data_IF_255121432470
#
_entry.id   IF_255121432470
#
_cell.length_a   1.000
_cell.length_b   1.000
_cell.length_c   1.000
_cell.angle_alpha   90.00
_cell.angle_beta   90.00
_cell.angle_gamma   90.00
#
_symmetry.space_group_name_H-M   'P 1'
#
loop_
_entity.id
_entity.type
_entity.pdbx_description
1 polymer ?
#
# COMPACT_ATOMS: atom_id res chain seq x y z
N UNK A 1 -6.08 -0.90 -0.34
CA UNK A 1 -6.95 0.56 -1.11
C UNK A 1 -7.71 1.13 0.19
N UNK A 2 -7.96 2.52 -0.69
CA UNK A 2 -8.65 3.49 -0.13
C UNK A 2 -9.38 4.07 -1.01
N UNK A 3 -10.69 4.53 -0.12
CA UNK A 3 -12.09 5.21 -0.74
C UNK A 3 -11.58 6.34 -0.65
N UNK A 4 -11.79 7.21 -1.39
CA UNK A 4 -12.49 8.57 -1.67
C UNK A 4 -13.83 9.17 -2.25
N UNK A 5 -14.73 9.04 -1.77
CA UNK A 5 -16.15 9.67 -2.69
C UNK A 5 -16.46 8.27 -3.06
N UNK A 6 -16.90 7.67 -3.65
CA UNK A 6 -17.57 6.66 -4.20
C UNK A 6 -16.54 5.89 -5.34
N UNK A 7 -15.42 6.13 -5.70
CA UNK A 7 -13.96 6.01 -6.04
C UNK A 7 -13.38 4.85 -5.25
N UNK A 8 -12.88 3.46 -5.04
CA UNK A 8 -11.98 2.97 -5.08
C UNK A 8 -10.55 3.31 -5.61
N UNK A 9 -9.44 3.40 -4.65
CA UNK A 9 -8.35 3.88 -5.23
C UNK A 9 -7.43 2.30 -4.18
N UNK A 10 -6.19 2.04 -5.28
CA UNK A 10 -5.31 0.82 -5.50
C UNK A 10 -3.92 1.63 -4.27
N UNK A 11 -3.49 1.52 -3.42
CA UNK A 11 -2.67 2.74 -2.72
C UNK A 11 -1.48 1.55 -1.96
N UNK A 12 -1.01 0.45 -2.89
CA UNK A 12 -0.14 -0.63 -3.12
C UNK A 12 0.51 -0.21 -4.14
N UNK A 13 1.67 0.50 -3.69
CA UNK A 13 3.01 1.43 -4.69
C UNK A 13 3.20 0.79 -5.78
N UNK A 14 3.63 -0.85 -5.88
CA UNK A 14 3.53 -0.97 -6.36
C UNK A 14 2.91 -1.47 -8.28
N UNK A 15 1.67 -1.45 -8.00
CA UNK A 15 0.89 -0.86 -9.25
C UNK A 15 0.42 0.29 -8.76
N UNK A 16 -0.03 1.12 -8.28
CA UNK A 16 -0.72 2.37 -8.07
C UNK A 16 0.13 3.68 -8.87
N UNK A 17 1.33 3.50 -8.59
CA UNK A 17 2.20 4.45 -9.31
C UNK A 17 3.14 3.88 -10.60
N UNK A 18 3.24 2.35 -11.31
CA UNK A 18 3.80 1.76 -12.53
C UNK A 18 3.41 2.44 -13.10
N UNK A 19 1.45 2.80 -13.42
CA UNK A 19 0.93 3.98 -14.39
C UNK A 19 1.56 4.93 -14.87
N UNK A 20 2.38 5.67 -13.77
CA UNK A 20 2.68 6.64 -14.11
C UNK A 20 4.13 6.80 -14.29
N UNK A 21 4.89 5.35 -14.39
CA UNK A 21 6.27 5.08 -14.58
C UNK A 21 7.21 4.94 -13.19
N UNK A 22 6.31 5.26 -11.98
CA UNK A 22 7.11 5.33 -10.67
C UNK A 22 6.31 3.59 -10.48
N UNK A 23 7.02 2.95 -10.16
CA UNK A 23 7.51 1.51 -9.84
C UNK A 23 8.65 0.41 -9.87
N UNK A 24 8.84 -0.24 -9.43
CA UNK A 24 10.27 -1.31 -8.88
C UNK A 24 10.55 -1.84 -10.10
N UNK A 25 9.55 -1.59 -11.16
CA UNK A 25 10.19 -2.38 -12.72
C UNK A 25 10.60 -1.45 -13.97
N UNK A 26 10.33 -0.73 -13.86
CA UNK A 26 10.87 0.79 -14.64
C UNK A 26 12.44 1.30 -14.43
N UNK A 27 13.52 0.42 -15.23
CA UNK A 27 14.59 0.36 -15.22
C UNK A 27 15.40 2.17 -15.42
N UNK A 28 14.11 2.95 -16.14
CA UNK A 28 14.60 3.74 -16.85
C UNK A 28 14.60 5.45 -16.00
N UNK A 29 14.28 5.30 -14.76
CA UNK A 29 14.33 6.46 -14.08
C UNK A 29 14.64 6.34 -12.56
N UNK A 30 15.99 5.98 -12.21
CA UNK A 30 16.97 5.73 -10.87
C UNK A 30 16.52 7.13 -10.06
N UNK A 31 16.83 8.32 -10.77
CA UNK A 31 16.95 9.60 -10.46
C UNK A 31 15.45 10.30 -9.70
N UNK A 32 14.58 9.35 -10.45
CA UNK A 32 13.05 9.58 -10.05
C UNK A 32 12.57 8.97 -8.65
N UNK A 33 13.03 7.53 -8.80
CA UNK A 33 12.60 6.42 -7.24
C UNK A 33 13.57 6.91 -5.92
N UNK A 34 14.35 7.66 -6.77
CA UNK A 34 15.40 7.95 -4.97
C UNK A 34 15.02 9.35 -4.37
N UNK A 35 14.39 10.28 -5.29
CA UNK A 35 13.92 11.38 -5.31
C UNK A 35 12.52 11.02 -4.17
N UNK A 36 11.77 10.40 -4.97
CA UNK A 36 10.19 10.00 -4.43
C UNK A 36 10.03 8.44 -3.94
N UNK A 37 10.47 8.52 -2.46
CA UNK A 37 10.14 6.90 -2.26
C UNK A 37 8.65 6.58 -2.44
N UNK A 38 8.35 5.64 -2.90
CA UNK A 38 6.88 5.29 -3.49
C UNK A 38 6.32 4.35 -2.53
N UNK A 39 7.40 3.85 -1.18
CA UNK A 39 7.14 2.38 -0.22
C UNK A 39 6.19 3.67 1.00
N UNK A 40 5.59 3.75 0.96
CA UNK A 40 4.92 3.89 2.23
C UNK A 40 4.25 3.18 3.21
N UNK A 41 3.65 1.56 2.42
CA UNK A 41 3.53 0.65 3.47
C UNK A 41 4.70 -0.13 3.43
N UNK A 42 5.39 -0.50 4.93
CA UNK A 42 6.68 -1.01 5.03
C UNK A 42 5.43 -2.11 6.92
N UNK A 43 6.86 -3.32 6.82
CA UNK A 43 6.72 -3.88 7.74
C UNK A 43 7.26 -3.68 8.79
N UNK A 44 6.31 -3.91 10.12
CA UNK A 44 7.19 -3.02 11.08
C UNK A 44 8.41 -4.62 11.96
N UNK A 45 9.36 -4.48 12.61
CA UNK A 45 10.00 -5.72 12.99
C UNK A 45 9.21 -5.87 13.99
N UNK A 46 9.50 -7.81 14.28
CA UNK A 46 8.56 -8.19 14.80
C UNK A 46 8.57 -7.86 16.67
N UNK A 47 9.65 -7.40 16.79
CA UNK A 47 10.14 -6.78 18.23
C UNK A 47 9.55 -5.53 18.71
N UNK A 48 8.69 -4.79 18.64
CA UNK A 48 8.68 -3.69 19.14
C UNK A 48 9.41 -2.98 20.34
N UNK A 49 10.14 -3.81 21.30
CA UNK A 49 11.11 -2.98 22.23
C UNK A 49 11.64 -2.30 21.76
N UNK A 50 12.71 -3.02 20.49
CA UNK A 50 14.21 -2.67 19.96
C UNK A 50 13.80 -1.04 19.14
N UNK A 51 12.35 -0.81 19.13
CA UNK A 51 12.91 0.52 18.30
C UNK A 51 11.69 1.69 18.99
N UNK A 52 10.80 1.00 19.84
CA UNK A 52 9.31 1.94 20.19
C UNK A 52 9.86 3.15 20.93
N UNK A 53 11.01 2.97 22.23
CA UNK A 53 11.49 4.19 23.08
C UNK A 53 12.01 4.76 21.66
N UNK A 54 12.75 4.94 20.74
CA UNK A 54 13.34 5.82 19.90
C UNK A 54 12.07 6.96 19.83
N UNK A 55 10.66 6.76 19.62
CA UNK A 55 9.71 7.71 19.29
C UNK A 55 8.38 7.98 20.00
N UNK A 56 7.99 9.08 19.91
CA UNK A 56 6.68 9.68 21.03
C UNK A 56 5.44 8.83 20.20
N UNK A 57 4.89 8.71 20.90
CA UNK A 57 3.32 8.78 20.64
C UNK A 57 2.73 9.79 20.95
N UNK A 58 2.46 10.54 19.57
CA UNK A 58 1.76 11.72 19.12
C UNK A 58 -0.10 11.81 19.26
N UNK A 59 -0.23 10.75 18.88
CA UNK A 59 -2.01 10.15 18.81
C UNK A 59 -1.88 8.81 18.95
N UNK A 60 -2.85 8.20 19.58
CA UNK A 60 -3.26 6.47 19.57
C UNK A 60 -2.47 5.57 20.22
N UNK A 61 -2.30 4.82 19.67
CA UNK A 61 -1.23 3.46 20.26
C UNK A 61 -0.35 3.14 19.02
N UNK A 62 0.45 2.23 19.48
CA UNK A 62 1.13 1.40 18.88
C UNK A 62 0.16 -0.06 18.44
N UNK A 63 0.41 -0.46 17.10
CA UNK A 63 -0.46 -1.62 16.71
C UNK A 63 -0.84 -2.75 18.18
N UNK A 64 -1.44 -3.25 17.88
CA UNK A 64 -1.73 -4.63 18.76
C UNK A 64 -2.40 -5.69 18.32
N UNK A 65 -3.15 -5.44 16.96
CA UNK A 65 -3.54 -6.53 16.53
C UNK A 65 -3.19 -6.42 14.70
N UNK A 66 -3.43 -7.56 14.12
CA UNK A 66 -2.88 -7.55 12.78
C UNK A 66 -3.44 -6.98 11.78
N UNK A 67 -4.65 -6.40 12.24
CA UNK A 67 -4.86 -5.17 10.89
C UNK A 67 -5.33 -3.97 11.47
N UNK A 68 -4.22 -3.59 12.31
CA UNK A 68 -3.75 -2.47 13.04
C UNK A 68 -2.37 -1.63 12.20
N UNK A 69 -2.27 -0.37 11.86
CA UNK A 69 -1.64 0.40 11.35
C UNK A 69 -1.11 1.48 12.36
N UNK A 70 0.73 2.02 12.15
CA UNK A 70 1.16 2.77 13.03
C UNK A 70 1.68 4.32 11.25
N UNK A 71 1.33 5.45 11.89
CA UNK A 71 1.95 6.05 10.81
C UNK A 71 3.41 6.55 11.81
N UNK A 72 4.31 6.55 11.26
CA UNK A 72 5.87 7.08 11.56
C UNK A 72 5.99 8.27 10.39
N UNK A 73 6.08 9.61 11.59
CA UNK A 73 6.33 10.75 10.84
C UNK A 73 7.83 11.42 10.52
N UNK A 74 8.12 12.41 10.23
CA UNK A 74 9.55 12.44 9.72
C UNK A 74 9.52 13.36 11.27
N UNK A 75 11.14 13.34 11.49
CA UNK A 75 11.77 14.18 13.04
C UNK A 75 10.75 15.60 13.17
N UNK A 76 10.55 16.17 11.85
CA UNK A 76 10.07 17.64 11.80
C UNK A 76 8.33 17.51 12.11
N UNK A 77 7.97 15.99 12.56
CA UNK A 77 6.20 16.10 12.41
C UNK A 77 5.83 15.92 11.23
N UNK A 78 6.36 15.70 10.45
CA UNK A 78 5.40 15.58 8.88
C UNK A 78 5.08 14.36 8.23
N UNK A 79 4.40 14.32 7.45
CA UNK A 79 4.37 12.87 6.37
C UNK A 79 4.94 13.70 5.23
N UNK A 80 5.13 12.52 4.22
CA UNK A 80 5.80 12.45 3.20
C UNK A 80 4.74 12.95 1.80
N UNK A 81 4.93 13.48 0.84
CA UNK A 81 4.01 14.07 -0.02
C UNK A 81 2.98 12.28 -0.49
N UNK A 82 3.85 11.55 -0.44
CA UNK A 82 3.20 10.22 -1.33
C UNK A 82 2.68 9.64 0.38
N UNK A 83 2.83 10.04 0.99
CA UNK A 83 1.88 9.65 2.27
C UNK A 83 0.67 9.95 2.34
N UNK A 84 0.73 11.60 1.72
CA UNK A 84 -0.56 12.78 2.17
C UNK A 84 -1.27 12.10 0.87
N UNK A 85 -0.84 12.10 -0.74
CA UNK A 85 -1.84 11.25 -1.37
C UNK A 85 -2.23 9.58 -1.04
N UNK A 86 -1.46 8.84 -0.70
CA UNK A 86 -1.98 7.51 0.03
C UNK A 86 -2.63 7.62 0.98
N UNK A 87 -2.73 8.91 1.88
CA UNK A 87 -3.75 9.00 2.96
C UNK A 87 -5.28 9.86 2.02
N UNK A 88 -5.52 10.27 0.84
CA UNK A 88 -6.37 10.66 0.08
C UNK A 88 -6.43 12.41 0.87
N UNK A 89 -5.16 13.14 1.25
CA UNK A 89 -5.27 14.03 2.05
C UNK A 89 -4.69 14.84 0.94
N UNK A 90 -4.75 14.48 -0.49
CA UNK A 90 -4.06 15.22 -1.68
C UNK A 90 -4.91 14.68 -2.62
N UNK A 91 -5.34 15.16 -3.56
CA UNK A 91 -5.72 14.50 -4.81
C UNK A 91 -5.05 14.13 -6.12
N UNK A 92 -5.05 12.81 -6.43
CA UNK A 92 -4.34 11.99 -7.67
C UNK A 92 -4.20 12.73 -8.84
N UNK A 93 -4.85 13.74 -9.25
CA UNK A 93 -4.61 14.70 -10.13
C UNK A 93 -3.63 15.81 -9.86
N UNK A 94 -3.39 16.23 -8.57
CA UNK A 94 -2.48 16.45 -8.22
C UNK A 94 -1.32 15.99 -8.85
N UNK A 95 -1.12 15.03 -8.16
CA UNK A 95 -0.05 13.61 -8.41
C UNK A 95 -0.01 13.50 -10.18
N UNK A 96 -0.86 13.55 -10.64
CA UNK A 96 -0.94 12.99 -12.03
C UNK A 96 -0.13 14.24 -12.87
N UNK A 97 -0.14 15.62 -12.85
CA UNK A 97 0.08 16.90 -13.27
C UNK A 97 1.45 17.17 -12.58
N UNK A 98 1.99 16.74 -11.51
CA UNK A 98 3.36 17.09 -10.81
C UNK A 98 4.75 15.38 -11.77
N UNK A 99 4.10 14.27 -12.36
CA UNK A 99 4.50 13.79 -12.52
C UNK A 99 4.56 13.91 -14.16
N UNK A 100 3.47 14.49 -14.77
CA UNK A 100 3.63 15.03 -16.14
C UNK A 100 4.95 16.07 -16.32
N UNK A 101 4.37 17.43 -15.39
CA UNK A 101 5.60 18.60 -15.27
C UNK A 101 7.07 17.76 -14.79
N UNK A 102 7.33 17.06 -14.12
CA UNK A 102 8.70 16.30 -14.34
C UNK A 102 9.05 15.13 -15.69
N UNK A 103 8.17 15.10 -16.50
CA UNK A 103 8.14 14.30 -17.72
C UNK A 103 8.62 14.92 -18.31
N UNK A 104 8.03 16.36 -18.47
CA UNK A 104 8.36 17.39 -19.40
C UNK A 104 9.93 18.00 -19.38
N UNK A 105 10.40 18.02 -18.08
CA UNK A 105 11.51 19.14 -18.16
C UNK A 105 11.47 20.55 -17.14
N UNK A 106 10.02 20.55 -17.46
CA UNK A 106 9.67 21.72 -16.61
C UNK A 106 9.73 21.65 -15.25
N UNK A 107 10.27 22.82 -14.58
CA UNK A 107 10.06 23.87 -12.93
C UNK A 107 8.72 23.07 -12.43
N UNK A 108 8.99 21.60 -12.02
CA UNK A 108 8.32 21.49 -10.73
C UNK A 108 7.98 22.45 -9.81
N UNK A 109 7.01 23.37 -10.02
CA UNK A 109 6.42 24.25 -8.41
C UNK A 109 6.08 23.15 -7.25
N UNK A 110 7.09 22.59 -6.68
CA UNK A 110 6.66 21.84 -5.08
C UNK A 110 6.72 22.78 -4.44
N UNK A 111 5.34 23.79 -4.39
CA UNK A 111 4.96 24.30 -3.21
C UNK A 111 4.61 23.13 -2.08
N UNK A 112 5.32 22.84 -1.52
CA UNK A 112 5.08 22.49 -0.10
C UNK A 112 3.92 23.35 0.23
N UNK A 113 2.83 22.61 0.42
CA UNK A 113 1.60 23.39 0.73
C UNK A 113 1.87 23.01 2.66
N UNK A 114 2.32 23.86 3.21
CA UNK A 114 2.30 23.32 4.89
C UNK A 114 0.80 23.41 5.23
N UNK A 115 0.00 21.79 4.84
CA UNK A 115 -1.05 21.27 5.56
C UNK A 115 -0.82 20.95 6.85
N UNK A 116 -1.28 21.75 7.56
CA UNK A 116 -1.52 21.32 9.32
C UNK A 116 -2.26 20.29 9.02
N UNK A 117 -2.11 19.00 9.21
CA UNK A 117 -2.81 17.69 9.19
C UNK A 117 -3.01 17.74 11.16
N UNK A 118 -4.51 17.55 11.13
CA UNK A 118 -5.03 16.65 12.23
C UNK A 118 -4.66 15.62 12.79
N UNK A 119 -4.32 15.07 13.88
CA UNK A 119 -4.11 13.92 14.11
C UNK A 119 -5.05 12.90 14.17
N UNK A 120 -6.18 13.72 14.55
CA UNK A 120 -7.28 12.99 14.72
C UNK A 120 -8.53 12.09 13.27
N UNK A 121 -8.10 13.10 12.28
CA UNK A 121 -8.19 12.98 10.68
C UNK A 121 -7.48 11.78 10.13
N UNK A 122 -5.99 11.26 10.45
CA UNK A 122 -5.08 10.48 10.51
C UNK A 122 -5.50 8.99 11.35
N UNK A 123 -5.74 9.11 12.37
CA UNK A 123 -6.40 8.06 13.31
C UNK A 123 -7.72 7.36 12.74
N UNK A 124 -8.59 7.94 11.93
CA UNK A 124 -9.60 7.70 11.41
C UNK A 124 -9.59 6.90 9.76
N UNK A 125 -8.74 7.10 9.56
CA UNK A 125 -8.58 6.59 7.84
C UNK A 125 -8.20 5.11 8.46
N UNK A 126 -8.99 4.24 7.30
CA UNK A 126 -9.31 2.97 6.97
C UNK A 126 -8.50 3.03 5.56
N UNK A 127 -8.02 1.79 5.24
CA UNK A 127 -7.95 0.88 4.19
C UNK A 127 -8.56 -0.48 4.15
N UNK A 128 -8.99 -0.89 2.96
CA UNK A 128 -9.03 -1.96 2.80
C UNK A 128 -8.17 -3.00 2.26
N UNK A 129 -7.72 -4.43 2.55
CA UNK A 129 -7.09 -5.19 2.32
C UNK A 129 -7.68 -6.22 1.31
N UNK A 130 -7.70 -6.28 0.30
CA UNK A 130 -7.65 -7.55 -0.73
C UNK A 130 -6.67 -8.21 -1.13
N UNK A 131 -6.58 -9.65 -1.16
CA UNK A 131 -5.98 -10.23 -1.45
C UNK A 131 -5.67 -10.22 -3.01
N UNK A 132 -4.52 -10.58 -3.71
CA UNK A 132 -4.23 -10.76 -5.15
C UNK A 132 -4.60 -12.21 -5.54
N UNK A 133 -5.30 -13.41 -4.57
CA UNK A 133 -5.68 -14.12 -5.47
C UNK A 133 -7.37 -13.94 -5.82
N UNK A 134 -7.70 -13.03 -5.06
CA UNK A 134 -9.23 -12.59 -5.28
C UNK A 134 -9.60 -11.59 -6.20
N UNK A 135 -8.62 -11.44 -7.09
CA UNK A 135 -8.38 -10.77 -8.41
C UNK A 135 -9.36 -11.79 -9.26
N UNK A 136 -9.29 -12.74 -9.32
CA UNK A 136 -9.72 -13.63 -10.36
C UNK A 136 -10.88 -14.33 -10.06
N UNK A 137 -11.46 -14.97 -10.98
CA UNK A 137 -12.79 -15.67 -11.36
C UNK A 137 -12.68 -16.80 -12.27
N UNK A 138 -12.95 -17.53 -11.60
CA UNK A 138 -13.01 -19.20 -12.01
C UNK A 138 -14.37 -19.24 -13.21
N UNK A 139 -13.45 -19.57 -14.23
CA UNK A 139 -14.51 -19.48 -15.26
C UNK A 139 -14.79 -21.08 -15.87
N UNK A 140 -15.96 -21.81 -15.62
CA UNK A 140 -16.32 -23.08 -15.99
C UNK A 140 -16.57 -23.56 -16.93
N UNK A 141 -16.96 -22.71 -17.87
CA UNK A 141 -16.92 -22.63 -19.25
C UNK A 141 -15.44 -23.22 -19.97
N UNK A 142 -14.52 -22.61 -19.88
CA UNK A 142 -13.15 -22.94 -20.23
C UNK A 142 -12.23 -23.37 -19.05
N UNK A 143 -12.39 -23.70 -17.67
CA UNK A 143 -11.95 -24.34 -16.76
C UNK A 143 -10.74 -23.68 -16.16
N UNK A 144 -10.39 -22.30 -16.57
CA UNK A 144 -9.52 -21.51 -16.07
C UNK A 144 -9.72 -20.06 -14.88
N UNK A 145 -8.71 -19.75 -14.28
CA UNK A 145 -9.26 -18.21 -13.69
C UNK A 145 -8.46 -17.25 -14.73
N UNK A 146 -10.31 -16.78 -14.88
CA UNK A 146 -9.52 -15.23 -15.16
C UNK A 146 -9.36 -14.04 -14.86
N UNK A 147 -8.24 -13.21 -15.12
CA UNK A 147 -8.22 -11.50 -14.10
C UNK A 147 -8.92 -10.71 -14.24
N UNK A 148 -9.33 -10.10 -13.03
CA UNK A 148 -10.97 -9.03 -13.13
C UNK A 148 -10.39 -8.18 -12.58
N UNK A 149 -8.61 -7.69 -12.76
CA UNK A 149 -8.25 -6.51 -12.05
C UNK A 149 -8.44 -4.94 -12.68
N UNK A 150 -9.16 -5.75 -13.97
CA UNK A 150 -10.00 -4.58 -15.03
C UNK A 150 -11.50 -4.07 -15.03
N UNK A 151 -11.96 -5.20 -14.12
CA UNK A 151 -13.50 -5.05 -13.97
C UNK A 151 -13.55 -3.78 -12.81
N UNK A 152 -14.01 -3.18 -13.36
CA UNK A 152 -14.58 -1.63 -12.35
C UNK A 152 -15.83 -2.39 -11.22
N UNK A 153 -16.34 -2.85 -11.72
CA UNK A 153 -17.84 -3.49 -10.58
C UNK A 153 -17.48 -4.74 -9.97
N UNK A 154 -16.74 -5.61 -10.60
CA UNK A 154 -16.02 -6.27 -9.57
C UNK A 154 -15.08 -5.92 -8.68
N UNK A 155 -14.27 -5.07 -9.36
CA UNK A 155 -13.16 -4.86 -7.85
C UNK A 155 -13.92 -3.91 -7.33
N UNK A 156 -14.96 -2.89 -7.43
CA UNK A 156 -15.20 -2.10 -6.26
C UNK A 156 -15.99 -2.90 -5.53
N UNK A 157 -17.00 -4.20 -5.85
CA UNK A 157 -17.46 -5.42 -4.58
C UNK A 157 -16.37 -6.07 -4.05
N UNK A 158 -14.99 -6.46 -4.82
CA UNK A 158 -14.18 -6.91 -3.57
C UNK A 158 -13.60 -6.13 -3.09
N UNK A 159 -13.11 -5.15 -3.11
CA UNK A 159 -12.80 -3.61 -2.25
C UNK A 159 -13.57 -3.65 -0.82
N UNK A 160 -15.23 -3.25 -1.46
CA UNK A 160 -16.65 -3.12 0.12
C UNK A 160 -16.01 -4.24 0.75
N UNK A 161 -15.91 -5.64 0.32
CA UNK A 161 -16.06 -6.18 0.66
C UNK A 161 -14.22 -6.72 1.76
N UNK A 162 -13.59 -5.99 1.19
CA UNK A 162 -12.10 -6.42 2.00
C UNK A 162 -12.30 -6.31 3.20
N UNK A 163 -11.30 -6.17 3.93
CA UNK A 163 -10.61 -6.51 5.77
C UNK A 163 -10.25 -4.99 5.88
N UNK A 164 -11.07 -4.37 6.86
CA UNK A 164 -10.55 -3.11 7.48
C UNK A 164 -9.02 -3.38 7.74
N UNK A 165 -8.15 -2.50 7.54
CA UNK A 165 -7.19 -1.85 8.40
C UNK A 165 -7.11 -0.39 8.92
N UNK A 166 -6.51 -0.21 9.61
CA UNK A 166 -7.43 0.89 10.45
C UNK A 166 -5.28 1.46 10.96
N UNK A 167 -5.57 2.60 10.81
CA UNK A 167 -4.97 3.66 11.72
C UNK A 167 -4.75 4.05 12.88
N UNK A 168 -4.11 3.49 13.99
CA UNK A 168 -4.49 3.35 15.42
C UNK A 168 -3.54 3.75 16.04
N UNK A 169 -2.24 4.57 15.49
CA UNK A 169 -1.44 5.70 16.24
C UNK A 169 -0.25 6.46 14.83
N UNK A 170 0.30 7.56 15.68
CA UNK A 170 1.00 8.31 15.22
C UNK A 170 1.96 8.44 15.94
N UNK A 171 3.22 8.48 15.70
CA UNK A 171 5.18 8.27 16.31
C UNK A 171 5.62 9.12 15.24
N UNK A 172 6.38 9.94 16.26
CA UNK A 172 7.04 10.61 15.79
C UNK A 172 8.32 10.48 16.11
N UNK A 173 9.87 10.13 15.26
CA UNK A 173 11.27 10.12 16.32
C UNK A 173 11.40 11.62 17.50
N UNK A 174 12.15 10.91 18.43
CA UNK A 174 12.41 12.05 19.49
C UNK A 174 13.73 12.91 19.46
N UNK A 175 14.46 12.44 18.39
CA UNK A 175 15.67 13.02 18.08
C UNK A 175 15.82 13.55 16.73
N UNK A 176 16.34 14.25 16.20
CA UNK A 176 15.97 14.45 14.60
C UNK A 176 17.95 14.51 14.41
N UNK A 177 18.80 13.77 15.27
CA UNK A 177 19.95 13.56 14.96
C UNK A 177 20.27 12.24 15.33
N UNK A 178 19.36 11.24 15.23
CA UNK A 178 19.63 9.80 15.36
C UNK A 178 18.98 9.20 14.18
N UNK A 179 19.87 8.15 13.94
CA UNK A 179 19.33 6.97 12.84
C UNK A 179 18.37 6.30 13.66
N UNK A 180 17.19 6.81 13.05
CA UNK A 180 15.81 5.82 13.75
C UNK A 180 15.35 4.16 13.28
N UNK A 181 15.44 3.49 13.79
CA UNK A 181 15.23 2.04 13.21
C UNK A 181 13.53 1.87 11.53
N UNK A 182 12.85 2.85 12.42
CA UNK A 182 11.40 3.35 11.34
C UNK A 182 11.93 4.45 10.29
N UNK A 183 11.88 4.39 9.45
CA UNK A 183 11.85 5.47 8.77
C UNK A 183 10.70 6.05 8.25
N UNK A 184 9.98 7.13 7.66
CA UNK A 184 8.74 8.10 7.89
C UNK A 184 8.26 6.62 7.02
N UNK A 185 6.76 6.50 7.15
CA UNK A 185 5.89 5.82 6.32
C UNK A 185 4.81 4.89 6.98
N UNK A 186 3.99 4.37 6.70
CA UNK A 186 2.79 3.46 7.32
C UNK A 186 2.78 2.01 7.55
N UNK A 187 3.10 1.55 8.73
CA UNK A 187 3.81 0.90 9.06
C UNK A 187 2.56 -0.22 9.95
N UNK A 188 2.73 -1.79 9.35
CA UNK A 188 1.95 -2.49 10.04
C UNK A 188 2.44 -3.99 10.91
N UNK A 189 2.16 -4.29 11.07
CA UNK A 189 2.87 -5.74 12.33
C UNK A 189 3.28 -6.95 11.18
N UNK A 190 4.35 -7.51 11.24
CA UNK A 190 4.63 -8.18 10.31
C UNK A 190 3.43 -9.87 10.41
N UNK A 191 2.82 -9.80 11.33
CA UNK A 191 1.34 -10.77 11.45
C UNK A 191 0.56 -10.40 10.56
N UNK A 192 0.38 -9.55 9.61
CA UNK A 192 -0.33 -9.07 8.53
C UNK A 192 0.26 -10.04 7.43
N UNK A 193 1.72 -10.16 7.38
CA UNK A 193 2.05 -10.92 5.94
C UNK A 193 1.65 -12.78 6.39
N UNK A 194 2.07 -12.83 7.49
CA UNK A 194 1.36 -14.26 7.73
C UNK A 194 0.05 -14.81 7.43
N UNK A 195 -1.13 -13.66 8.09
CA UNK A 195 -2.35 -13.44 7.89
C UNK A 195 -2.65 -13.71 6.42
N UNK A 196 -2.09 -12.78 5.56
CA UNK A 196 -1.86 -12.64 3.94
C UNK A 196 -1.40 -14.34 3.14
N UNK A 197 -0.70 -14.41 3.55
CA UNK A 197 -0.32 -15.91 3.39
C UNK A 197 -1.53 -17.06 3.25
N UNK A 198 -1.32 -17.11 4.88
CA UNK A 198 -2.95 -18.21 5.19
C UNK A 198 -3.95 -18.07 4.54
N UNK A 199 -4.54 -16.34 4.25
CA UNK A 199 -5.37 -16.36 3.13
C UNK A 199 -5.71 -17.17 2.25
N UNK A 200 -4.55 -16.47 1.74
CA UNK A 200 -4.24 -17.01 -0.22
C UNK A 200 -3.58 -18.12 -0.25
N UNK A 201 -3.25 -19.12 0.75
CA UNK A 201 -2.70 -20.37 0.38
C UNK A 201 -4.40 -21.09 0.56
N UNK A 202 -5.05 -20.80 1.28
CA UNK A 202 -6.58 -21.15 1.57
C UNK A 202 -7.08 -21.19 0.00
N UNK A 203 -7.19 -19.64 -0.43
CA UNK A 203 -7.88 -19.27 -2.03
C UNK A 203 -8.21 -20.56 -2.83
N UNK A 204 -9.31 -20.86 -3.57
CA UNK A 204 -9.60 -21.75 -4.15
C UNK A 204 -8.33 -21.61 -5.19
N UNK A 205 -8.07 -20.69 -6.24
CA UNK A 205 -6.97 -20.39 -7.48
C UNK A 205 -5.83 -21.21 -6.69
N UNK A 206 -5.56 -20.65 -5.58
CA UNK A 206 -3.92 -21.53 -5.06
C UNK A 206 -4.44 -22.98 -4.80
N UNK A 207 -4.80 -23.46 -4.39
CA UNK A 207 -5.04 -25.28 -4.16
C UNK A 207 -5.89 -26.03 -5.14
N UNK A 208 -6.06 -25.06 -6.46
CA UNK A 208 -6.15 -25.87 -7.94
C UNK A 208 -4.98 -25.91 -7.99
N UNK A 209 -4.17 -24.71 -8.14
CA UNK A 209 -2.50 -24.61 -8.54
C UNK A 209 -1.80 -25.88 -7.54
N UNK A 210 -1.88 -25.71 -6.23
CA UNK A 210 -1.20 -26.77 -5.70
C UNK A 210 -1.02 -28.39 -6.32
N UNK A 211 -2.77 -28.99 -6.34
CA UNK A 211 -3.37 -29.74 -6.26
C UNK A 211 -3.00 -30.44 -8.05
N UNK A 212 -3.19 -29.55 -9.11
CA UNK A 212 -2.30 -29.86 -10.08
C UNK A 212 -1.12 -29.15 -10.80
N UNK A 213 0.10 -29.63 -9.99
CA UNK A 213 1.18 -28.96 -10.56
C UNK A 213 1.41 -29.03 -12.15
N UNK A 214 0.91 -29.64 -12.77
CA UNK A 214 1.50 -29.92 -13.96
C UNK A 214 0.57 -29.15 -15.13
N UNK A 215 -0.30 -28.23 -14.82
CA UNK A 215 -1.50 -27.53 -15.01
C UNK A 215 -1.32 -26.12 -14.76
N UNK A 216 -1.33 -25.36 -15.68
CA UNK A 216 -1.12 -23.77 -15.64
C UNK A 216 -2.95 -23.11 -15.56
N UNK A 217 -3.48 -23.07 -14.05
CA UNK A 217 -4.71 -22.65 -13.50
C UNK A 217 -5.35 -21.62 -14.62
N UNK A 218 -4.40 -20.37 -15.22
CA UNK A 218 -5.12 -19.37 -16.21
C UNK A 218 -5.38 -19.69 -17.47
N UNK A 219 -4.13 -20.55 -17.95
CA UNK A 219 -4.54 -21.27 -19.11
C UNK A 219 -5.24 -22.39 -19.58
N UNK A 220 -5.28 -23.15 -19.05
CA UNK A 220 -5.89 -24.70 -19.06
C UNK A 220 -4.69 -25.51 -19.69
N UNK A 221 -3.56 -25.26 -19.55
CA UNK A 221 -2.83 -26.01 -20.47
C UNK A 221 -1.52 -26.76 -19.47
N UNK A 222 -1.04 -27.33 -19.70
CA UNK A 222 0.35 -28.18 -19.18
C UNK A 222 1.47 -27.27 -19.15
N UNK A 223 2.29 -26.99 -18.31
CA UNK A 223 3.34 -26.40 -18.59
C UNK A 223 4.37 -26.91 -19.34
N UNK A 224 5.31 -26.35 -20.03
CA UNK A 224 6.24 -27.13 -21.22
C UNK A 224 7.28 -27.13 -19.95
N UNK A 225 7.68 -28.34 -19.61
CA UNK A 225 8.80 -28.66 -19.07
C UNK A 225 9.84 -29.33 -19.72
#
# INVERSE_FOLDING_TARGET
>A
FSFTNEEYRQVNPDKTFASLGMGSSSSSNSMMSSMMSTDVFKSMPKNTNLFSEQYDVKAGHWPKKTNECVIVLTAKGKISDMMAYTLGLRGIQELDDMVKQFSNEEEVDVTLKNDAYNYQDLLNKTFKLVNAADYYQYDQQYQIWKDKSDDQEYMKNLVQNGEDIQIVGIVQPKDDSSATMLSTGIYYPSSLIDHVIKKSTKSEIVQQQINNHNLNVFTGKAFDI
#
